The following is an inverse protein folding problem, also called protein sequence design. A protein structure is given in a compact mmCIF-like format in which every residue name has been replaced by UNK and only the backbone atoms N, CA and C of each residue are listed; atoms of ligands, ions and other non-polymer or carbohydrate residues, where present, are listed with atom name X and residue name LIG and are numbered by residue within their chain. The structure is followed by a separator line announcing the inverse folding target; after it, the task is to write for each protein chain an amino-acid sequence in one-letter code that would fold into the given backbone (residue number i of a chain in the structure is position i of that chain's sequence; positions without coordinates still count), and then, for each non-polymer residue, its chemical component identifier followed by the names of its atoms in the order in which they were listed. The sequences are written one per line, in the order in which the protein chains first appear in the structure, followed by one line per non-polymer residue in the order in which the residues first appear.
data_IF_497452898123
#
_entry.id   IF_497452898123
#
_cell.length_a   1.000
_cell.length_b   1.000
_cell.length_c   1.000
_cell.angle_alpha   90.00
_cell.angle_beta   90.00
_cell.angle_gamma   90.00
#
_symmetry.space_group_name_H-M   'P 1'
#
loop_
_entity.id
_entity.type
_entity.pdbx_description
1 polymer ?
#
# COMPACT_ATOMS: atom_id res chain seq x y z
N UNK A 1 -42.99 -21.34 -2.13
CA UNK A 1 -41.84 -20.12 -3.01
C UNK A 1 -41.49 -19.13 -2.21
N UNK A 2 -42.53 -18.09 -1.68
CA UNK A 2 -42.19 -16.89 -0.90
C UNK A 2 -41.04 -17.32 0.65
N UNK A 3 -41.43 -18.22 1.39
CA UNK A 3 -40.50 -18.69 2.26
C UNK A 3 -39.01 -18.99 1.87
N UNK A 4 -38.87 -20.02 0.58
CA UNK A 4 -37.52 -19.84 -0.21
C UNK A 4 -36.88 -18.98 -0.22
N UNK A 5 -37.75 -17.69 -1.37
CA UNK A 5 -36.97 -16.53 -1.79
C UNK A 5 -36.74 -15.37 -0.26
N UNK A 6 -37.05 -15.79 0.68
CA UNK A 6 -36.49 -15.05 1.62
C UNK A 6 -35.55 -15.57 3.05
N UNK A 7 -35.51 -16.71 2.69
CA UNK A 7 -34.45 -17.34 2.99
C UNK A 7 -33.16 -17.46 2.37
N UNK A 8 -33.06 -17.11 1.22
CA UNK A 8 -32.27 -17.44 0.06
C UNK A 8 -31.77 -15.58 0.10
N UNK A 9 -32.40 -14.70 0.24
CA UNK A 9 -32.18 -13.12 0.13
C UNK A 9 -31.78 -12.65 1.85
N UNK A 10 -31.73 -13.20 2.67
CA UNK A 10 -31.16 -13.65 3.93
C UNK A 10 -29.68 -13.42 4.22
N UNK A 11 -29.47 -15.00 3.90
CA UNK A 11 -28.45 -15.71 3.93
C UNK A 11 -27.11 -14.80 2.73
N UNK A 12 -27.98 -14.33 1.59
CA UNK A 12 -27.09 -13.64 1.12
C UNK A 12 -26.85 -11.99 1.31
N UNK A 13 -27.40 -11.62 2.21
CA UNK A 13 -27.04 -10.21 3.05
C UNK A 13 -26.38 -10.31 4.08
N UNK A 14 -26.60 -11.55 4.72
CA UNK A 14 -25.11 -11.96 5.90
C UNK A 14 -23.84 -12.19 5.00
N UNK A 15 -24.43 -12.98 4.35
CA UNK A 15 -22.59 -13.17 3.57
C UNK A 15 -22.07 -11.64 3.01
N UNK A 16 -22.88 -10.97 2.62
CA UNK A 16 -22.31 -9.50 1.89
C UNK A 16 -21.82 -8.49 3.04
N UNK A 17 -22.58 -8.91 4.30
CA UNK A 17 -22.42 -8.32 5.08
C UNK A 17 -20.97 -8.03 5.96
N UNK A 18 -20.72 -9.98 6.37
CA UNK A 18 -19.63 -10.06 6.10
C UNK A 18 -18.30 -10.14 5.69
N UNK A 19 -18.80 -9.95 3.96
CA UNK A 19 -17.91 -9.27 2.89
C UNK A 19 -17.63 -7.99 3.13
N UNK A 20 -18.27 -7.07 3.44
CA UNK A 20 -18.16 -5.87 3.70
C UNK A 20 -17.14 -6.01 5.28
N UNK A 21 -17.85 -6.32 5.75
CA UNK A 21 -16.98 -6.48 7.21
C UNK A 21 -15.34 -6.84 7.20
N UNK A 22 -14.86 -7.42 6.24
CA UNK A 22 -13.52 -8.39 6.14
C UNK A 22 -12.66 -7.52 5.73
N UNK A 23 -13.53 -6.93 4.70
CA UNK A 23 -13.01 -5.91 3.69
C UNK A 23 -12.08 -4.82 4.29
N UNK A 24 -13.21 -4.16 5.16
CA UNK A 24 -12.87 -2.65 5.73
C UNK A 24 -12.01 -3.02 7.06
N UNK A 25 -12.00 -3.88 7.82
CA UNK A 25 -11.19 -4.54 8.84
C UNK A 25 -10.07 -4.73 7.89
N UNK A 26 -9.58 -5.64 7.13
CA UNK A 26 -8.29 -5.74 6.74
C UNK A 26 -7.94 -4.55 6.06
N UNK A 27 -8.55 -3.37 5.11
CA UNK A 27 -7.80 -2.35 4.90
C UNK A 27 -7.37 -1.68 6.18
N UNK A 28 -7.99 -1.33 7.09
CA UNK A 28 -7.79 -0.63 8.55
C UNK A 28 -6.76 -1.05 9.01
N UNK A 29 -6.36 -1.93 9.08
CA UNK A 29 -5.53 -3.11 10.21
C UNK A 29 -4.16 -3.03 9.32
N UNK A 30 -3.93 -3.47 7.58
CA UNK A 30 -2.89 -3.71 6.63
C UNK A 30 -2.70 -2.35 6.24
N UNK A 31 -3.14 -1.39 6.09
CA UNK A 31 -2.85 -0.06 5.29
C UNK A 31 -3.82 0.92 5.94
N UNK A 32 -3.27 1.38 7.14
CA UNK A 32 -3.64 2.35 7.60
C UNK A 32 -4.03 3.64 7.76
N UNK A 33 -2.90 3.68 6.85
CA UNK A 33 -2.91 5.41 6.38
C UNK A 33 -3.71 5.58 5.06
N UNK A 34 -4.33 4.67 4.73
CA UNK A 34 -5.02 4.89 3.42
C UNK A 34 -6.70 5.28 3.65
N UNK A 35 -7.42 6.30 3.44
CA UNK A 35 -8.48 6.44 3.79
C UNK A 35 -9.51 6.44 2.63
N UNK A 36 -10.50 4.87 2.54
CA UNK A 36 -11.28 4.36 1.38
C UNK A 36 -12.46 4.73 1.76
N UNK A 37 -12.86 5.24 0.81
CA UNK A 37 -14.60 5.53 0.60
C UNK A 37 -15.42 5.04 0.22
N UNK A 38 -16.11 4.40 1.13
CA UNK A 38 -17.52 3.43 0.84
C UNK A 38 -18.37 3.51 0.09
N UNK A 39 -18.77 4.89 -0.40
CA UNK A 39 -19.85 4.94 -0.83
C UNK A 39 -20.40 4.62 -1.83
N UNK A 40 -18.97 3.52 -2.86
CA UNK A 40 -19.53 2.68 -3.73
C UNK A 40 -20.71 1.79 -3.57
N UNK A 41 -20.62 1.50 -2.18
CA UNK A 41 -21.23 0.64 -1.48
C UNK A 41 -22.99 1.08 -1.52
N UNK A 42 -23.17 1.88 -1.57
CA UNK A 42 -24.48 2.59 -2.04
C UNK A 42 -24.98 2.61 -3.07
N UNK A 43 -23.59 3.31 -4.11
CA UNK A 43 -23.91 3.09 -5.56
C UNK A 43 -23.90 1.85 -5.94
N UNK A 44 -23.99 0.82 -5.69
CA UNK A 44 -24.37 -0.53 -5.77
C UNK A 44 -24.89 -1.27 -5.82
N UNK A 45 -25.97 -0.87 -4.73
CA UNK A 45 -27.29 -1.43 -3.95
C UNK A 45 -28.32 -1.89 -5.13
N UNK A 46 -28.08 -1.27 -6.06
CA UNK A 46 -29.52 -2.63 -7.01
C UNK A 46 -28.64 -3.00 -7.90
N UNK A 47 -27.43 -3.45 -7.96
CA UNK A 47 -26.98 -4.55 -8.09
C UNK A 47 -27.60 -5.77 -8.00
N UNK A 48 -28.35 -6.50 -8.82
CA UNK A 48 -28.99 -8.20 -8.97
C UNK A 48 -27.68 -9.34 -8.46
N UNK A 49 -26.79 -9.39 -9.19
CA UNK A 49 -25.60 -10.21 -8.97
C UNK A 49 -24.75 -9.43 -7.96
N UNK A 50 -24.78 -10.75 -6.91
CA UNK A 50 -24.00 -10.55 -5.79
C UNK A 50 -22.11 -10.62 -6.06
N UNK A 51 -21.99 -11.19 -6.71
CA UNK A 51 -20.19 -11.60 -7.03
C UNK A 51 -20.00 -10.38 -7.56
N UNK A 52 -20.90 -10.09 -9.08
CA UNK A 52 -20.32 -8.81 -9.60
C UNK A 52 -20.74 -7.27 -9.02
N UNK A 53 -21.21 -7.42 -7.83
CA UNK A 53 -21.40 -5.90 -7.15
C UNK A 53 -20.34 -6.16 -5.93
N UNK A 54 -20.15 -7.19 -5.26
CA UNK A 54 -18.42 -7.17 -4.57
C UNK A 54 -17.32 -7.34 -5.20
N UNK A 55 -17.29 -7.19 -6.70
CA UNK A 55 -15.73 -7.21 -7.43
C UNK A 55 -16.17 -5.41 -7.72
N UNK A 56 -17.20 -4.77 -8.15
CA UNK A 56 -17.23 -3.47 -8.04
C UNK A 56 -16.75 -2.44 -7.28
N UNK A 57 -17.11 -3.62 -6.09
CA UNK A 57 -16.86 -2.56 -4.67
C UNK A 57 -14.88 -2.47 -4.53
N UNK A 58 -14.57 -4.23 -4.66
CA UNK A 58 -13.23 -4.00 -4.92
C UNK A 58 -12.43 -3.40 -5.78
N UNK A 59 -12.95 -3.59 -6.92
CA UNK A 59 -12.27 -2.76 -8.11
C UNK A 59 -12.04 -1.15 -7.75
N UNK A 60 -13.00 -0.97 -6.85
CA UNK A 60 -13.26 0.93 -6.30
C UNK A 60 -12.24 0.97 -5.23
N UNK A 61 -11.71 0.15 -4.56
CA UNK A 61 -11.21 0.05 -3.52
C UNK A 61 -10.00 0.74 -3.94
N UNK A 62 -9.14 -1.07 -4.85
CA UNK A 62 -7.88 -0.47 -5.73
C UNK A 62 -7.65 0.33 -6.36
N UNK A 63 -8.25 1.25 -7.03
CA UNK A 63 -8.35 2.64 -7.80
C UNK A 63 -7.84 3.63 -6.90
N UNK A 64 -8.69 3.49 -5.45
CA UNK A 64 -8.64 4.49 -4.50
C UNK A 64 -7.55 4.26 -3.65
N UNK A 65 -7.12 3.19 -3.69
CA UNK A 65 -5.34 2.77 -2.82
C UNK A 65 -4.30 2.91 -3.98
N UNK A 66 -4.46 2.75 -5.53
CA UNK A 66 -3.45 3.34 -6.54
C UNK A 66 -3.52 5.09 -6.36
N UNK A 67 -4.63 5.57 -6.55
CA UNK A 67 -4.87 7.26 -6.76
C UNK A 67 -4.70 7.31 -5.09
N UNK A 68 -4.37 6.79 -4.36
CA UNK A 68 -4.20 7.54 -2.91
C UNK A 68 -2.60 8.80 -2.96
N UNK A 69 -3.04 10.25 -2.76
CA UNK A 69 -2.01 10.58 -2.60
C UNK A 69 -0.94 10.78 -2.01
N UNK A 70 0.66 10.61 -1.89
CA UNK A 70 1.47 10.25 -1.61
C UNK A 70 2.39 11.35 -2.30
N UNK A 71 3.30 12.07 -0.87
CA UNK A 71 4.36 12.88 -1.88
C UNK A 71 5.74 12.29 -1.07
N UNK A 72 6.51 11.94 -1.46
CA UNK A 72 7.56 11.90 -0.49
C UNK A 72 7.89 12.73 -0.35
N UNK A 73 8.22 12.91 1.02
CA UNK A 73 9.25 13.86 2.03
C UNK A 73 10.71 13.27 2.72
N UNK A 74 11.31 14.64 2.75
CA UNK A 74 12.81 14.29 3.30
C UNK A 74 12.68 14.17 4.47
N UNK A 75 13.51 12.71 5.03
CA UNK A 75 13.37 13.37 6.79
C UNK A 75 14.44 14.06 7.30
N UNK A 76 14.73 15.02 6.86
CA UNK A 76 15.31 16.54 7.16
C UNK A 76 15.46 16.32 8.26
N UNK A 77 14.38 16.51 9.17
CA UNK A 77 13.75 16.89 11.02
C UNK A 77 14.52 15.48 11.70
N UNK A 78 15.22 14.03 10.95
CA UNK A 78 15.77 13.59 12.09
C UNK A 78 17.20 14.23 12.75
N UNK A 79 17.47 14.50 14.02
CA UNK A 79 18.86 14.53 14.36
C UNK A 79 19.81 13.77 13.89
N UNK A 80 21.13 14.28 13.91
CA UNK A 80 21.83 13.87 13.38
C UNK A 80 22.56 13.19 13.51
N UNK A 81 22.54 12.77 15.32
CA UNK A 81 22.96 12.04 16.08
C UNK A 81 22.30 10.41 15.93
N UNK A 82 21.05 10.64 15.44
CA UNK A 82 20.59 9.55 14.70
C UNK A 82 21.15 9.13 13.08
N UNK A 83 21.63 9.55 12.47
CA UNK A 83 21.66 9.26 11.24
C UNK A 83 23.11 8.49 10.99
N UNK A 84 23.43 7.67 10.12
CA UNK A 84 24.57 6.76 9.84
C UNK A 84 26.01 7.73 10.17
N UNK A 85 26.52 7.00 10.86
CA UNK A 85 28.15 7.88 11.33
C UNK A 85 28.99 8.46 9.42
N UNK A 86 28.90 7.45 8.57
CA UNK A 86 29.13 7.68 7.16
C UNK A 86 28.45 8.46 6.62
N UNK A 87 27.45 9.18 6.85
CA UNK A 87 26.49 9.95 6.46
C UNK A 87 27.08 11.02 5.25
N UNK A 88 27.89 11.32 5.61
CA UNK A 88 28.32 12.90 4.82
C UNK A 88 28.70 12.56 3.74
N UNK A 89 29.78 12.42 3.39
CA UNK A 89 30.43 12.42 1.76
C UNK A 89 30.24 11.35 1.04
N UNK A 90 30.13 9.96 1.62
CA UNK A 90 29.70 8.72 0.56
C UNK A 90 28.15 8.42 0.73
N UNK A 91 27.48 9.46 0.80
CA UNK A 91 26.04 9.32 0.55
C UNK A 91 25.21 10.58 -0.36
N UNK A 92 26.77 10.51 -0.92
CA UNK A 92 26.20 11.57 -2.18
C UNK A 92 26.26 10.98 -3.55
N UNK A 93 25.75 11.10 -4.61
CA UNK A 93 25.17 10.22 -5.50
C UNK A 93 26.36 10.17 -6.57
N UNK A 94 25.95 8.74 -6.51
CA UNK A 94 27.11 7.97 -6.94
C UNK A 94 26.34 6.60 -7.70
N UNK A 95 26.66 6.83 -9.18
CA UNK A 95 26.28 5.37 -9.79
C UNK A 95 26.49 3.99 -9.31
N UNK A 96 27.15 3.76 -8.20
CA UNK A 96 27.16 2.57 -7.06
C UNK A 96 26.58 2.47 -5.88
N UNK A 97 25.92 1.44 -5.60
CA UNK A 97 25.77 1.74 -4.27
C UNK A 97 26.75 1.57 -3.06
N UNK A 98 26.48 2.43 -2.41
CA UNK A 98 27.72 2.17 -0.60
C UNK A 98 28.08 1.18 -0.70
N UNK A 99 28.80 0.60 0.08
CA UNK A 99 29.51 -0.69 0.49
C UNK A 99 28.34 -1.22 1.58
N UNK A 100 28.29 -0.19 2.52
CA UNK A 100 26.87 0.10 3.63
C UNK A 100 25.78 -0.30 3.69
N UNK A 101 25.39 -0.28 1.71
CA UNK A 101 24.04 -0.32 1.36
C UNK A 101 22.74 -0.96 2.20
N UNK A 102 23.22 -2.16 2.42
CA UNK A 102 22.51 -3.25 3.30
C UNK A 102 22.04 -2.57 4.47
N UNK A 103 23.31 -2.02 5.36
CA UNK A 103 23.11 -1.71 6.82
C UNK A 103 21.99 -0.13 6.35
N UNK A 104 22.13 0.28 5.29
CA UNK A 104 21.27 2.00 5.49
C UNK A 104 19.71 1.55 5.14
N UNK A 105 19.56 0.59 4.53
CA UNK A 105 18.45 -0.11 3.92
C UNK A 105 17.60 -0.75 5.10
N UNK A 106 18.23 -1.42 6.37
CA UNK A 106 17.57 -2.12 7.76
C UNK A 106 17.40 -0.65 8.68
N UNK A 107 18.37 0.30 8.44
CA UNK A 107 18.16 1.51 9.61
C UNK A 107 16.98 2.20 9.23
N UNK A 108 16.83 2.30 7.70
CA UNK A 108 15.54 2.86 7.07
C UNK A 108 14.26 2.45 7.41
N UNK A 109 14.08 0.83 7.34
CA UNK A 109 13.33 0.19 8.23
C UNK A 109 12.93 0.24 9.20
N UNK A 110 13.98 0.37 10.48
CA UNK A 110 13.61 0.47 11.78
C UNK A 110 13.64 1.62 12.14
N UNK A 111 13.53 2.93 11.52
CA UNK A 111 13.25 4.51 11.68
C UNK A 111 11.88 4.50 11.19
N UNK A 112 11.46 4.19 9.88
CA UNK A 112 9.92 3.89 9.30
C UNK A 112 9.15 2.67 10.27
N UNK A 113 9.40 2.32 11.54
CA UNK A 113 8.73 1.57 12.64
C UNK A 113 8.32 0.54 11.75
N UNK A 114 9.59 0.02 10.82
CA UNK A 114 9.22 -1.96 10.02
C UNK A 114 7.41 -1.97 9.46
N UNK A 115 7.33 -0.37 9.37
CA UNK A 115 5.90 -0.06 7.99
C UNK A 115 6.50 1.21 6.90
N UNK A 116 5.37 0.39 6.12
CA UNK A 116 5.54 1.19 4.73
C UNK A 116 5.16 2.83 4.87
N UNK A 117 6.41 3.66 4.18
CA UNK A 117 5.79 4.96 4.15
C UNK A 117 5.02 5.51 3.52
N UNK A 118 4.22 5.10 2.56
CA UNK A 118 3.01 5.26 2.16
C UNK A 118 1.77 4.72 2.28
N UNK A 119 1.46 3.45 2.76
CA UNK A 119 0.59 2.79 3.25
C UNK A 119 -0.07 2.58 4.66
N UNK A 120 0.94 2.44 5.63
CA UNK A 120 1.46 2.33 6.86
C UNK A 120 1.68 0.24 7.02
N UNK A 121 1.23 -0.46 6.24
CA UNK A 121 1.56 -1.54 6.21
C UNK A 121 2.57 -2.17 7.01
N UNK A 122 2.82 -3.15 8.12
CA UNK A 122 3.96 -3.88 8.57
C UNK A 122 4.36 -4.42 7.55
N UNK A 123 5.92 -4.51 7.39
CA UNK A 123 6.90 -5.16 6.56
C UNK A 123 7.43 -5.49 7.07
N UNK A 124 8.16 -7.04 6.76
CA UNK A 124 9.31 -7.88 6.75
C UNK A 124 10.31 -7.40 6.23
N UNK A 125 11.44 -7.47 6.67
CA UNK A 125 12.32 -6.68 6.28
C UNK A 125 13.44 -7.11 4.92
N UNK A 126 12.62 -8.96 4.72
CA UNK A 126 12.99 -9.38 3.64
C UNK A 126 11.94 -9.20 2.45
N UNK A 127 10.83 -8.42 2.90
CA UNK A 127 9.69 -8.06 2.23
C UNK A 127 9.74 -6.41 1.82
N UNK A 128 10.51 -5.83 2.36
CA UNK A 128 11.10 -4.66 2.60
C UNK A 128 11.73 -3.92 1.25
N UNK A 129 10.93 -3.13 0.16
CA UNK A 129 11.56 -2.23 -0.82
C UNK A 129 11.82 -0.77 -0.27
N UNK A 130 13.09 -0.71 -1.05
CA UNK A 130 13.81 0.59 -0.64
C UNK A 130 13.68 1.30 -1.86
N UNK A 131 12.95 2.52 -1.55
CA UNK A 131 12.82 3.78 -2.37
C UNK A 131 13.07 5.41 -1.52
N UNK A 132 13.40 6.60 -3.09
CA UNK A 132 14.31 7.20 -2.65
C UNK A 132 12.78 8.11 -2.66
N UNK A 133 14.12 9.77 -2.19
CA UNK A 133 12.52 10.56 -1.75
C UNK A 133 12.86 11.62 -3.12
N UNK A 134 14.07 11.46 -3.50
CA UNK A 134 14.85 12.42 -4.81
C UNK A 134 15.76 11.16 -5.35
N UNK A 135 14.92 10.67 -6.59
CA UNK A 135 16.00 10.23 -7.36
C UNK A 135 16.96 10.07 -7.50
N UNK A 136 18.24 9.21 -7.87
CA UNK A 136 19.36 9.14 -7.56
C UNK A 136 19.60 10.09 -8.72
N UNK A 137 19.09 10.09 -10.55
CA UNK A 137 19.23 10.46 -11.52
C UNK A 137 19.26 12.39 -11.37
N UNK A 138 18.02 12.33 -10.28
CA UNK A 138 17.87 14.14 -9.66
C UNK A 138 18.62 14.40 -9.23
N UNK A 139 20.03 13.89 -8.76
CA UNK A 139 20.92 14.47 -7.67
C UNK A 139 19.98 14.20 -6.39
N UNK A 140 19.45 13.14 -6.01
CA UNK A 140 19.69 12.46 -5.15
C UNK A 140 20.92 11.65 -4.41
N UNK A 141 20.81 11.23 -3.55
CA UNK A 141 21.95 10.79 -2.67
C UNK A 141 21.83 9.42 -1.77
N UNK A 142 22.27 8.33 -1.69
CA UNK A 142 22.18 7.46 -1.07
C UNK A 142 22.23 7.83 0.62
N UNK A 143 21.76 8.83 1.41
CA UNK A 143 21.94 8.99 2.39
C UNK A 143 21.08 9.16 2.88
N UNK A 144 20.41 8.94 4.43
CA UNK A 144 19.38 8.27 4.96
C UNK A 144 18.01 8.75 5.11
N UNK A 145 18.01 10.36 5.05
CA UNK A 145 16.66 11.25 4.66
C UNK A 145 16.49 10.89 3.13
N UNK A 146 17.20 10.42 2.39
CA UNK A 146 16.76 9.80 1.03
C UNK A 146 16.19 8.22 0.62
N UNK A 147 16.35 7.74 1.72
CA UNK A 147 15.88 6.52 2.10
C UNK A 147 14.44 6.57 2.52
N UNK A 148 13.77 5.85 1.90
CA UNK A 148 12.39 5.35 2.17
C UNK A 148 12.38 4.07 2.14
N UNK A 149 11.31 3.60 3.22
CA UNK A 149 10.58 2.07 2.79
C UNK A 149 9.37 1.79 2.61
N UNK A 150 8.81 0.88 1.24
CA UNK A 150 8.08 0.58 0.87
C UNK A 150 7.65 -0.71 0.57
N UNK A 151 6.22 -1.24 1.22
CA UNK A 151 5.77 -2.72 0.90
C UNK A 151 5.90 -3.05 -0.87
N UNK A 152 5.47 -3.98 -0.94
CA UNK A 152 5.65 -4.41 -2.68
C UNK A 152 4.29 -3.80 -3.45
N UNK A 153 3.02 -3.57 -2.70
CA UNK A 153 2.68 -2.95 -3.97
C UNK A 153 2.43 -1.38 -4.27
N UNK A 154 3.08 -0.50 -2.58
CA UNK A 154 3.42 0.83 -2.49
C UNK A 154 4.33 1.19 -3.98
N UNK A 155 5.59 0.05 -3.46
CA UNK A 155 7.10 0.09 -4.05
C UNK A 155 6.49 -0.20 -6.00
N UNK A 156 5.38 -0.93 -6.62
CA UNK A 156 5.11 -0.96 -7.45
C UNK A 156 4.09 0.53 -8.21
N UNK A 157 3.23 1.01 -7.36
CA UNK A 157 2.71 2.32 -7.77
C UNK A 157 3.32 3.09 -8.04
N UNK A 158 4.78 3.53 -6.79
CA UNK A 158 5.64 4.67 -7.07
C UNK A 158 6.56 4.68 -8.42
N UNK A 159 6.97 3.82 -8.39
CA UNK A 159 7.54 3.28 -10.00
C UNK A 159 6.85 3.22 -11.36
N UNK A 160 5.51 3.43 -10.94
CA UNK A 160 4.28 2.80 -12.21
C UNK A 160 4.64 3.68 -13.42
N UNK A 161 5.07 3.29 -14.41
CA UNK A 161 5.02 3.64 -15.73
C UNK A 161 4.06 3.66 -16.62
N UNK A 162 2.83 2.55 -16.34
CA UNK A 162 1.68 2.11 -16.97
C UNK A 162 0.41 1.95 -15.68
N UNK A 163 -0.22 2.99 -15.28
CA UNK A 163 -0.79 2.51 -14.13
C UNK A 163 -2.22 1.61 -14.47
N UNK A 164 -2.31 1.52 -16.04
CA UNK A 164 -4.08 0.19 -15.96
C UNK A 164 -2.90 -1.48 -15.84
N UNK A 165 -1.54 -1.24 -16.04
CA UNK A 165 -0.69 -2.74 -15.86
C UNK A 165 -0.40 -2.79 -14.58
N UNK A 166 -0.24 -1.76 -13.61
CA UNK A 166 0.47 -1.58 -12.00
C UNK A 166 -0.60 -1.98 -11.36
N UNK A 167 -1.82 -1.64 -11.66
CA UNK A 167 -3.07 -1.43 -11.09
C UNK A 167 -3.85 -3.47 -11.11
N UNK A 168 -3.28 -3.62 -12.09
CA UNK A 168 -3.59 -5.53 -12.35
C UNK A 168 -2.44 -6.17 -11.95
N UNK A 169 -1.41 -5.65 -11.49
CA UNK A 169 -0.06 -6.52 -10.89
C UNK A 169 0.02 -6.37 -9.13
N UNK A 170 -0.77 -5.64 -8.74
CA UNK A 170 -1.30 -5.18 -7.10
C UNK A 170 -1.61 -7.02 -6.56
N UNK A 171 -0.51 -7.02 -5.80
CA UNK A 171 -0.75 -8.47 -4.95
C UNK A 171 -2.01 -7.93 -4.08
N UNK A 172 -2.28 -6.98 -3.56
CA UNK A 172 -4.00 -6.31 -3.03
C UNK A 172 -4.81 -7.13 -3.51
N UNK A 173 -4.86 -6.98 -5.22
CA UNK A 173 -6.14 -7.49 -6.02
C UNK A 173 -6.50 -9.18 -5.60
N UNK A 174 -5.38 -10.14 -5.64
CA UNK A 174 -6.07 -11.35 -5.21
C UNK A 174 -6.35 -11.48 -3.93
N UNK A 175 -5.72 -10.62 -3.21
CA UNK A 175 -6.36 -10.68 -1.08
C UNK A 175 -7.55 -10.27 -1.35
N UNK A 176 -7.96 -9.18 -2.09
CA UNK A 176 -9.54 -8.31 -1.46
C UNK A 176 -10.42 -9.48 -2.44
N UNK A 177 -9.87 -9.74 -3.63
CA UNK A 177 -10.82 -10.91 -4.42
C UNK A 177 -11.14 -12.24 -3.75
N UNK A 178 -10.03 -12.80 -2.70
CA UNK A 178 -10.45 -13.60 -1.80
C UNK A 178 -11.40 -13.52 -0.66
N UNK A 179 -11.82 -12.68 -0.47
CA UNK A 179 -13.34 -12.11 0.57
C UNK A 179 -14.57 -12.40 -0.66
N UNK A 180 -14.53 -12.44 -1.45
CA UNK A 180 -15.60 -13.04 -2.36
C UNK A 180 -16.65 -13.70 -1.81
N UNK A 181 -17.40 -13.98 -1.62
CA UNK A 181 -18.31 -15.06 -1.10
C UNK A 181 -19.52 -15.68 -1.49
#
# INVERSE_FOLDING_TARGET
EKIFKTKIKTKDNEAFSSFLKDLKLYMLQHHPKIDIDYRIVEKTKNEEDMELRQTLIIESIIKQFFNFPYQNETQASIPREKLWINYEEKSKSNPKYPSDWVLRKEFAWKRDNRCCNRCGSTININEAYTNFVKEINDGGGYNFENIMTLCINCNKIVNSKNPNITISSLDLNDKLISFIK
#
